data_IF_608092786201
#
_entry.id   IF_608092786201
#
_cell.length_a   1.000
_cell.length_b   1.000
_cell.length_c   1.000
_cell.angle_alpha   90.00
_cell.angle_beta   90.00
_cell.angle_gamma   90.00
#
_symmetry.space_group_name_H-M   'P 1'
#
loop_
_entity.id
_entity.type
_entity.pdbx_description
1 polymer ?
#
# COMPACT_ATOMS: atom_id res chain seq x y z
N UNK A 1 28.18 -4.03 -25.44
CA UNK A 1 26.71 -4.27 -25.89
C UNK A 1 26.37 -3.14 -23.99
N UNK A 2 25.63 -2.11 -24.43
CA UNK A 2 25.02 -1.64 -23.13
C UNK A 2 24.20 -2.28 -22.40
N UNK A 3 24.87 -2.08 -21.46
CA UNK A 3 23.98 -2.27 -20.51
C UNK A 3 22.60 -2.03 -19.89
N UNK A 4 21.32 -2.24 -20.86
CA UNK A 4 20.34 -1.87 -20.81
C UNK A 4 19.67 -2.01 -19.41
N UNK A 5 19.12 -1.06 -18.82
CA UNK A 5 18.59 -1.40 -17.71
C UNK A 5 17.26 -1.79 -18.03
N UNK A 6 16.81 -2.74 -17.18
CA UNK A 6 15.36 -3.51 -17.28
C UNK A 6 14.61 -2.94 -17.09
N UNK A 7 13.33 -2.32 -17.99
CA UNK A 7 12.23 -1.04 -18.40
C UNK A 7 11.41 -0.95 -17.51
N UNK A 8 10.98 -2.68 -16.87
CA UNK A 8 10.21 -3.08 -15.86
C UNK A 8 10.33 -3.64 -14.65
N UNK A 9 9.71 -4.03 -13.80
CA UNK A 9 9.92 -5.24 -12.98
C UNK A 9 9.80 -6.71 -13.27
N UNK A 10 9.39 -6.74 -14.37
CA UNK A 10 9.24 -7.75 -15.20
C UNK A 10 10.17 -8.49 -15.92
N UNK A 11 11.13 -7.44 -16.36
CA UNK A 11 12.30 -7.47 -16.89
C UNK A 11 13.26 -8.03 -16.10
N UNK A 12 13.18 -6.79 -15.11
CA UNK A 12 14.42 -7.03 -13.90
C UNK A 12 14.02 -8.45 -13.18
N UNK A 13 13.06 -8.82 -13.05
CA UNK A 13 13.24 -10.76 -12.43
C UNK A 13 13.06 -11.70 -13.20
N UNK A 14 13.46 -11.40 -14.70
CA UNK A 14 13.65 -12.50 -16.06
C UNK A 14 15.40 -12.29 -16.07
N UNK A 15 15.62 -10.91 -15.89
CA UNK A 15 17.61 -10.55 -15.33
C UNK A 15 17.89 -11.75 -14.50
N UNK A 16 17.34 -11.64 -13.82
CA UNK A 16 17.65 -12.58 -12.61
C UNK A 16 17.78 -14.23 -12.39
N UNK A 17 16.78 -14.27 -13.65
CA UNK A 17 17.16 -16.02 -13.94
C UNK A 17 18.07 -16.47 -14.00
N UNK A 18 18.38 -17.76 -13.09
CA UNK A 18 19.59 -18.44 -13.29
C UNK A 18 19.97 -18.98 -14.55
N UNK A 19 20.40 -19.11 -15.51
CA UNK A 19 20.76 -20.11 -16.81
C UNK A 19 21.55 -20.82 -16.52
N UNK A 20 22.34 -21.24 -15.53
CA UNK A 20 23.44 -22.47 -15.31
C UNK A 20 23.60 -22.70 -13.84
N UNK A 21 22.61 -24.25 -14.12
CA UNK A 21 22.75 -24.71 -12.39
C UNK A 21 24.02 -25.60 -12.80
N UNK A 22 25.01 -25.15 -12.22
CA UNK A 22 26.05 -26.25 -11.85
C UNK A 22 26.52 -26.31 -10.08
N UNK A 23 26.22 -27.59 -9.64
CA UNK A 23 25.95 -27.80 -8.37
C UNK A 23 27.14 -27.47 -7.11
N UNK A 24 28.00 -26.53 -7.44
CA UNK A 24 29.02 -26.25 -6.79
C UNK A 24 29.34 -24.82 -6.40
N UNK A 25 27.85 -23.99 -6.77
CA UNK A 25 28.22 -22.23 -6.32
C UNK A 25 27.12 -22.33 -6.02
N UNK A 26 27.15 -21.80 -4.42
CA UNK A 26 25.33 -20.74 -4.03
C UNK A 26 24.82 -20.03 -5.37
N UNK A 27 24.33 -20.22 -5.83
CA UNK A 27 23.71 -19.72 -7.51
C UNK A 27 22.77 -18.49 -6.98
N UNK A 28 23.17 -17.41 -7.35
CA UNK A 28 22.39 -16.43 -6.70
C UNK A 28 21.31 -15.33 -8.01
N UNK A 29 19.85 -16.67 -7.62
CA UNK A 29 19.11 -15.82 -8.94
C UNK A 29 18.06 -16.86 -8.45
N UNK A 30 17.04 -16.44 -8.99
CA UNK A 30 15.43 -17.24 -8.94
C UNK A 30 15.27 -17.75 -10.21
N UNK A 31 14.45 -19.23 -10.29
CA UNK A 31 14.19 -20.38 -10.97
C UNK A 31 13.20 -19.80 -11.45
N UNK A 32 12.84 -20.03 -12.79
CA UNK A 32 11.93 -19.62 -13.70
C UNK A 32 10.33 -20.02 -12.82
N UNK A 33 9.94 -20.71 -11.86
CA UNK A 33 9.29 -21.00 -11.08
C UNK A 33 8.95 -19.92 -10.20
N UNK A 34 10.13 -19.38 -9.50
CA UNK A 34 9.73 -18.91 -8.80
C UNK A 34 9.56 -17.08 -8.87
N UNK A 35 9.89 -17.54 -10.14
CA UNK A 35 9.61 -15.84 -10.47
C UNK A 35 8.12 -15.96 -11.22
N UNK A 36 7.26 -17.12 -11.79
CA UNK A 36 6.64 -16.72 -11.99
C UNK A 36 5.56 -16.32 -10.26
N UNK A 37 5.87 -17.62 -9.58
CA UNK A 37 5.30 -16.98 -8.26
C UNK A 37 5.11 -15.71 -8.00
N UNK A 38 6.29 -15.22 -8.12
CA UNK A 38 6.45 -13.88 -7.66
C UNK A 38 5.80 -12.97 -8.66
N UNK A 39 5.82 -13.08 -9.65
CA UNK A 39 4.91 -12.37 -10.50
C UNK A 39 3.51 -12.31 -10.02
N UNK A 40 2.96 -13.63 -10.17
CA UNK A 40 1.24 -13.73 -9.73
C UNK A 40 0.85 -13.23 -8.22
N UNK A 41 2.19 -13.62 -7.66
CA UNK A 41 1.59 -12.57 -5.75
C UNK A 41 1.76 -11.43 -5.63
N UNK A 42 2.73 -10.60 -6.76
CA UNK A 42 2.55 -9.37 -6.80
C UNK A 42 1.34 -8.60 -7.64
N UNK A 43 0.43 -9.44 -8.65
CA UNK A 43 -0.71 -9.34 -9.39
C UNK A 43 -1.98 -9.11 -7.87
N UNK A 44 -1.51 -10.35 -7.84
CA UNK A 44 -2.75 -10.27 -6.47
C UNK A 44 -3.02 -9.07 -5.45
N UNK A 45 -1.55 -9.27 -4.70
CA UNK A 45 -1.49 -8.25 -3.74
C UNK A 45 -1.53 -6.85 -3.88
N UNK A 46 -1.47 -6.50 -5.15
CA UNK A 46 -1.35 -5.48 -5.80
C UNK A 46 -3.06 -4.96 -6.08
N UNK A 47 -3.54 -6.32 -6.56
CA UNK A 47 -4.91 -6.20 -6.93
C UNK A 47 -6.11 -5.87 -5.71
N UNK A 48 -5.81 -7.09 -5.03
CA UNK A 48 -7.15 -7.02 -3.76
C UNK A 48 -7.11 -5.49 -3.01
N UNK A 49 -5.99 -4.98 -2.22
CA UNK A 49 -4.77 -4.36 -1.69
C UNK A 49 -5.88 -2.97 -2.20
N UNK A 50 -5.48 -2.82 -3.08
CA UNK A 50 -5.76 -1.32 -3.87
C UNK A 50 -7.05 -1.13 -3.98
N UNK A 51 -7.81 -2.50 -4.76
CA UNK A 51 -9.35 -2.48 -4.93
C UNK A 51 -10.03 -2.28 -3.61
N UNK A 52 -9.58 -3.13 -2.74
CA UNK A 52 -10.71 -2.83 -1.21
C UNK A 52 -10.56 -1.16 -0.95
N UNK A 53 -9.06 -0.69 -1.11
CA UNK A 53 -8.84 0.75 -0.01
C UNK A 53 -9.74 1.46 -1.14
N UNK A 54 -9.71 1.67 -2.51
CA UNK A 54 -10.43 2.42 -3.23
C UNK A 54 -12.26 1.56 -3.26
N UNK A 55 -12.33 0.77 -2.77
CA UNK A 55 -14.20 0.71 -2.45
C UNK A 55 -14.33 1.29 -1.15
N UNK A 56 -13.46 1.04 0.08
CA UNK A 56 -13.79 1.90 1.20
C UNK A 56 -13.51 3.58 0.98
N UNK A 57 -13.22 4.30 -0.03
CA UNK A 57 -12.95 5.36 -0.11
C UNK A 57 -14.00 6.18 -0.75
N UNK A 58 -15.02 5.08 -1.67
CA UNK A 58 -16.12 5.57 -2.60
C UNK A 58 -17.21 5.19 -1.72
N UNK A 59 -17.03 3.71 -0.82
CA UNK A 59 -18.13 3.93 0.53
C UNK A 59 -18.17 5.30 1.07
N UNK A 60 -17.07 5.75 1.65
CA UNK A 60 -16.93 7.17 2.60
C UNK A 60 -17.36 8.21 2.05
N UNK A 61 -16.75 8.23 1.16
CA UNK A 61 -17.06 9.35 0.32
C UNK A 61 -18.74 9.85 -0.42
N UNK A 62 -19.37 8.26 -1.02
CA UNK A 62 -21.15 8.53 -1.33
C UNK A 62 -21.57 8.93 0.16
N UNK A 63 -21.03 8.85 1.54
CA UNK A 63 -21.57 9.17 1.89
C UNK A 63 -21.32 10.54 3.14
N UNK A 64 -20.17 11.46 2.84
CA UNK A 64 -19.71 12.64 3.18
C UNK A 64 -19.31 13.22 1.50
N UNK A 65 -20.29 13.73 1.13
CA UNK A 65 -20.08 14.88 0.27
C UNK A 65 -19.54 15.70 -0.30
N UNK A 66 -19.11 16.54 1.17
CA UNK A 66 -18.22 17.54 1.29
C UNK A 66 -16.93 17.00 1.14
N UNK A 67 -16.46 15.54 1.59
CA UNK A 67 -15.01 15.27 1.30
C UNK A 67 -14.93 14.67 -0.07
N UNK A 68 -15.73 14.94 -1.00
CA UNK A 68 -15.76 15.11 -2.60
C UNK A 68 -15.44 16.64 -3.21
N UNK A 69 -16.50 17.34 -2.52
CA UNK A 69 -16.25 18.47 -2.89
C UNK A 69 -14.72 19.24 -2.64
N UNK A 70 -14.32 19.13 -1.44
CA UNK A 70 -13.35 19.28 -0.97
C UNK A 70 -11.53 19.10 -1.50
N UNK A 71 -11.70 17.74 -1.78
CA UNK A 71 -10.81 17.20 -2.88
C UNK A 71 -10.76 17.43 -4.45
N UNK A 72 -11.97 17.78 -4.95
CA UNK A 72 -12.44 18.66 -6.12
C UNK A 72 -11.60 20.16 -5.94
N UNK A 73 -11.66 20.72 -5.14
CA UNK A 73 -11.18 21.87 -5.09
C UNK A 73 -9.88 21.72 -4.57
N UNK A 74 -9.28 20.79 -4.04
CA UNK A 74 -7.56 20.80 -3.76
C UNK A 74 -7.07 20.49 -5.37
N UNK A 75 -7.67 19.28 -6.16
CA UNK A 75 -7.78 19.18 -7.81
C UNK A 75 -7.32 20.14 -8.69
N UNK A 76 -8.42 21.17 -8.21
CA UNK A 76 -8.95 22.27 -9.66
C UNK A 76 -7.31 23.74 -9.12
N UNK A 77 -7.52 23.32 -7.71
CA UNK A 77 -6.53 24.62 -7.24
C UNK A 77 -4.88 24.06 -7.81
N UNK A 78 -4.31 22.70 -7.55
CA UNK A 78 -3.03 22.54 -8.93
C UNK A 78 -3.49 22.23 -9.96
N UNK A 79 -4.26 22.64 -10.63
CA UNK A 79 -4.68 22.52 -12.30
C UNK A 79 -5.18 21.03 -13.11
N UNK A 80 -5.47 20.06 -11.96
CA UNK A 80 -5.62 18.23 -12.06
C UNK A 80 -6.67 17.78 -12.03
N UNK A 81 -7.96 18.96 -12.64
CA UNK A 81 -8.94 18.17 -12.90
C UNK A 81 -9.45 19.08 -14.65
N UNK A 82 -9.99 18.38 -15.07
CA UNK A 82 -10.36 18.93 -15.91
C UNK A 82 -11.86 19.53 -15.43
N UNK A 83 -11.89 20.98 -15.98
CA UNK A 83 -12.81 22.24 -15.68
C UNK A 83 -13.15 22.72 -16.92
N UNK A 84 -14.44 23.38 -17.74
CA UNK A 84 -14.80 23.64 -18.87
C UNK A 84 -14.28 24.97 -19.57
N UNK A 85 -12.99 24.85 -18.84
CA UNK A 85 -12.12 26.23 -19.66
C UNK A 85 -10.79 25.46 -19.95
N UNK A 86 -10.40 24.57 -18.71
CA UNK A 86 -8.59 24.11 -19.43
C UNK A 86 -9.28 22.80 -20.17
N UNK A 87 -8.30 23.36 -21.49
CA UNK A 87 -8.10 22.53 -22.76
C UNK A 87 -7.35 20.94 -22.76
N UNK A 88 -6.16 20.71 -21.52
CA UNK A 88 -5.51 20.02 -21.33
C UNK A 88 -5.32 20.65 -19.65
N UNK A 89 -5.16 18.78 -19.20
CA UNK A 89 -4.67 18.58 -18.03
C UNK A 89 -3.19 18.52 -17.75
N UNK A 90 -2.28 18.93 -17.11
CA UNK A 90 -0.45 18.43 -17.27
C UNK A 90 -0.66 17.23 -16.98
N UNK A 91 0.58 16.04 -17.48
CA UNK A 91 0.67 14.71 -16.51
C UNK A 91 0.87 14.84 -15.30
N UNK A 92 0.71 13.96 -14.52
CA UNK A 92 0.94 13.87 -13.04
C UNK A 92 2.19 13.31 -13.08
N UNK A 93 2.87 14.63 -11.93
CA UNK A 93 3.90 14.61 -11.43
C UNK A 93 4.17 14.20 -10.61
N UNK A 94 5.74 13.93 -10.27
CA UNK A 94 5.66 13.43 -8.68
C UNK A 94 5.50 14.47 -7.61
N UNK A 95 6.03 15.32 -8.04
CA UNK A 95 5.73 17.18 -7.27
C UNK A 95 4.30 17.55 -7.22
N UNK A 96 3.78 17.20 -8.14
CA UNK A 96 1.85 17.34 -7.67
C UNK A 96 1.52 16.49 -7.65
N UNK A 97 1.79 15.48 -7.26
CA UNK A 97 1.25 14.17 -6.38
C UNK A 97 1.16 14.60 -4.95
N UNK A 98 2.82 14.89 -3.97
CA UNK A 98 3.02 15.47 -3.04
C UNK A 98 2.71 16.94 -2.41
N UNK A 99 1.81 16.83 -3.43
CA UNK A 99 1.21 18.82 -2.66
C UNK A 99 0.11 18.53 -2.61
N UNK A 100 -0.65 17.40 -3.06
CA UNK A 100 -2.13 16.94 -2.56
C UNK A 100 -2.32 16.79 -1.32
N UNK A 101 -2.06 17.61 -0.40
CA UNK A 101 -2.18 17.23 1.17
C UNK A 101 -3.56 17.28 1.34
N UNK A 102 -4.94 17.49 1.30
CA UNK A 102 -6.31 16.84 1.71
C UNK A 102 -6.54 15.60 1.13
N UNK A 103 -6.05 15.18 -0.19
CA UNK A 103 -6.40 13.52 -0.98
C UNK A 103 -5.19 13.07 -0.09
N UNK A 104 -3.84 13.29 0.74
CA UNK A 104 -3.81 12.42 1.31
C UNK A 104 -4.10 12.41 2.74
N UNK A 105 -4.42 12.88 3.40
CA UNK A 105 -5.66 13.19 4.55
C UNK A 105 -6.70 12.18 4.32
N UNK A 106 -7.19 12.40 3.40
CA UNK A 106 -8.77 11.32 2.96
C UNK A 106 -7.98 9.69 2.73
N UNK A 107 -7.38 9.84 1.79
CA UNK A 107 -6.54 8.56 1.93
C UNK A 107 -6.02 7.91 3.38
N UNK A 108 -5.09 8.46 4.19
CA UNK A 108 -5.04 8.24 5.38
C UNK A 108 -6.38 7.86 6.22
N UNK A 109 -7.10 8.80 6.26
CA UNK A 109 -8.31 8.66 6.92
C UNK A 109 -9.32 7.64 6.38
N UNK A 110 -9.72 6.99 5.37
CA UNK A 110 -10.48 5.91 4.45
C UNK A 110 -9.46 4.21 4.91
N UNK A 111 -7.75 4.79 5.09
CA UNK A 111 -7.31 3.30 5.59
C UNK A 111 -7.12 3.04 7.13
N UNK A 112 -7.84 3.85 7.90
CA UNK A 112 -8.04 4.45 9.84
C UNK A 112 -8.87 3.48 9.64
N UNK A 113 -9.92 4.22 8.87
CA UNK A 113 -11.54 3.84 9.12
C UNK A 113 -11.85 2.38 8.22
N UNK A 114 -11.46 1.97 7.40
CA UNK A 114 -11.54 1.15 6.39
C UNK A 114 -10.19 0.16 5.48
N UNK A 115 -9.47 -0.13 7.14
CA UNK A 115 -8.22 -1.04 6.24
C UNK A 115 -8.66 -2.14 5.85
N UNK A 116 -7.82 -2.26 5.03
CA UNK A 116 -7.42 -3.60 3.95
C UNK A 116 -7.24 -4.83 4.82
N UNK A 117 -6.54 -4.70 5.85
CA UNK A 117 -6.00 -5.46 6.68
C UNK A 117 -6.01 -5.04 8.37
N UNK A 118 -7.17 -5.61 8.90
CA UNK A 118 -7.42 -4.87 10.14
C UNK A 118 -6.81 -5.66 11.70
N UNK A 119 -6.00 -6.94 10.94
CA UNK A 119 -5.30 -8.03 11.89
C UNK A 119 -4.18 -8.53 11.18
N UNK A 120 -2.62 -8.46 11.91
CA UNK A 120 -1.48 -8.84 12.10
C UNK A 120 -1.00 -9.45 12.68
N UNK A 121 -0.09 -10.40 12.61
CA UNK A 121 0.54 -11.46 13.51
C UNK A 121 2.13 -11.43 13.44
N UNK A 122 3.19 -11.73 14.25
CA UNK A 122 4.15 -12.17 14.51
C UNK A 122 4.28 -13.32 15.60
N UNK A 123 5.27 -14.01 15.25
CA UNK A 123 5.98 -14.99 16.13
C UNK A 123 6.80 -14.93 16.82
N UNK A 124 7.23 -15.05 18.29
CA UNK A 124 7.96 -14.82 18.67
C UNK A 124 9.37 -15.98 18.57
N UNK A 125 10.67 -15.20 17.72
CA UNK A 125 11.65 -16.14 17.30
C UNK A 125 12.33 -16.65 18.49
N UNK A 126 12.43 -15.74 19.84
CA UNK A 126 12.96 -16.53 21.04
C UNK A 126 12.17 -15.63 22.88
N UNK A 127 12.47 -16.46 23.65
CA UNK A 127 11.76 -15.89 24.69
C UNK A 127 12.09 -14.47 24.86
N UNK A 128 11.20 -13.62 24.85
CA UNK A 128 10.94 -12.14 25.24
C UNK A 128 10.26 -11.30 26.38
N UNK A 129 10.48 -10.21 26.80
CA UNK A 129 9.73 -9.26 27.34
C UNK A 129 8.95 -8.03 26.44
N UNK A 130 7.86 -7.89 26.17
CA UNK A 130 7.21 -6.67 25.79
C UNK A 130 6.35 -5.74 26.85
N UNK A 131 7.26 -4.31 26.93
CA UNK A 131 6.76 -4.04 28.47
C UNK A 131 6.51 -4.74 29.52
N UNK A 132 5.47 -5.15 30.25
CA UNK A 132 5.64 -6.19 31.17
C UNK A 132 4.87 -7.51 31.27
N UNK A 133 4.59 -7.54 29.97
CA UNK A 133 4.32 -9.39 29.29
C UNK A 133 5.70 -9.72 28.88
N UNK A 134 5.51 -11.14 29.65
CA UNK A 134 6.32 -12.10 28.85
C UNK A 134 6.02 -12.86 27.94
N UNK A 135 7.12 -13.31 27.06
CA UNK A 135 6.29 -13.65 25.55
C UNK A 135 7.08 -14.81 25.36
N UNK A 136 6.75 -16.33 24.87
CA UNK A 136 7.55 -17.35 25.02
C UNK A 136 7.82 -17.43 23.20
N UNK A 137 8.92 -18.21 23.08
CA UNK A 137 9.49 -18.56 21.93
C UNK A 137 8.33 -19.03 20.95
N UNK A 138 8.16 -18.97 20.04
CA UNK A 138 6.97 -19.56 18.99
C UNK A 138 5.86 -19.47 19.26
N UNK A 139 5.52 -18.15 20.44
CA UNK A 139 4.16 -17.79 20.51
C UNK A 139 4.16 -16.69 19.52
N UNK A 140 2.43 -16.64 18.76
CA UNK A 140 2.31 -16.27 18.03
C UNK A 140 1.37 -14.81 18.99
N UNK A 141 1.84 -13.76 18.48
CA UNK A 141 1.27 -12.27 18.95
C UNK A 141 0.17 -11.82 17.90
N UNK A 142 -0.79 -11.31 18.01
CA UNK A 142 -1.82 -10.53 17.19
C UNK A 142 -2.01 -9.41 17.31
N UNK A 143 -1.83 -8.57 16.31
CA UNK A 143 -1.58 -6.69 16.24
C UNK A 143 -2.94 -6.27 15.64
N UNK A 144 -4.27 -5.90 16.71
CA UNK A 144 -5.52 -5.44 16.04
C UNK A 144 -5.62 -3.96 15.20
N UNK A 145 -4.92 -3.93 14.33
CA UNK A 145 -4.25 -2.46 13.72
C UNK A 145 -6.02 -1.59 13.42
N UNK A 146 -6.80 -2.34 13.49
CA UNK A 146 -8.04 -1.54 13.17
C UNK A 146 -8.15 -1.05 14.64
N UNK A 147 -8.69 -2.26 15.67
CA UNK A 147 -8.52 -1.32 17.29
C UNK A 147 -7.97 0.27 17.44
N UNK A 148 -6.10 -0.42 17.24
CA UNK A 148 -5.68 0.76 17.03
C UNK A 148 -6.10 2.13 16.73
N UNK A 149 -6.47 1.87 15.28
CA UNK A 149 -6.58 2.71 14.33
C UNK A 149 -8.07 3.98 14.68
N UNK A 150 -8.96 2.99 15.66
CA UNK A 150 -10.45 3.67 16.17
C UNK A 150 -10.17 4.28 17.72
N UNK A 151 -9.01 3.79 18.10
CA UNK A 151 -8.97 3.67 19.64
C UNK A 151 -9.01 5.37 20.16
N UNK A 152 -10.37 5.61 20.79
CA UNK A 152 -10.76 7.03 21.28
C UNK A 152 -9.42 7.19 22.26
N UNK A 153 -8.66 7.00 23.21
CA UNK A 153 -7.31 7.64 23.56
C UNK A 153 -6.19 8.29 22.67
N UNK A 154 -6.33 7.62 21.28
CA UNK A 154 -5.47 8.26 20.08
C UNK A 154 -5.99 8.99 19.26
N UNK A 155 -7.44 9.00 19.11
CA UNK A 155 -8.51 9.57 18.10
C UNK A 155 -9.46 10.04 18.85
N UNK A 156 -9.36 11.33 18.87
CA UNK A 156 -10.47 12.13 19.42
C UNK A 156 -11.88 12.83 18.38
N UNK A 157 -12.10 11.97 17.70
CA UNK A 157 -13.03 12.57 16.32
C UNK A 157 -14.03 11.77 16.54
N UNK A 158 -15.43 11.44 17.07
CA UNK A 158 -16.38 10.47 16.66
C UNK A 158 -16.46 9.94 15.03
N UNK A 159 -15.91 8.63 15.10
CA UNK A 159 -15.88 7.95 13.90
C UNK A 159 -17.57 7.59 13.66
N UNK A 160 -17.87 8.10 12.21
CA UNK A 160 -19.28 7.83 11.99
C UNK A 160 -19.77 6.66 12.29
N UNK A 161 -20.79 6.48 13.17
CA UNK A 161 -21.67 4.79 13.33
C UNK A 161 -22.29 5.43 12.44
#
# INVERSE_FOLDING_TARGET
MENEQPKNLIALLVSSLNEEANDDQVLSGLTRAEIFDEVLMMIMTGYETTSTALSWFIFFASKNPQIQQRMKEELRKHHLLMIDNLKYVPPLTVDNLTSLTYCECVTKEVLRLGPVFGLTSRIATYDTIVDDVKIHRGQTILIALHNINTDARYWHHGDPQ
#
